data_IF_144590219515
#
_entry.id   IF_144590219515
#
_cell.length_a   1.000
_cell.length_b   1.000
_cell.length_c   1.000
_cell.angle_alpha   90.00
_cell.angle_beta   90.00
_cell.angle_gamma   90.00
#
_symmetry.space_group_name_H-M   'P 1'
#
loop_
_entity.id
_entity.type
_entity.pdbx_description
1 polymer ?
#
# COMPACT_ATOMS: atom_id res chain seq x y z
N UNK A 1 0.52 6.56 -28.44
CA UNK A 1 0.83 6.83 -26.46
C UNK A 1 -0.09 7.41 -26.64
N UNK A 2 -0.99 7.60 -26.07
CA UNK A 2 -1.71 8.89 -26.02
C UNK A 2 -1.36 9.60 -24.66
N UNK A 3 -0.88 10.70 -24.87
CA UNK A 3 -0.15 11.33 -23.62
C UNK A 3 -1.97 11.97 -22.39
N UNK A 4 -1.73 11.59 -21.60
CA UNK A 4 -2.48 12.22 -20.41
C UNK A 4 -2.37 13.68 -20.41
N UNK A 5 -3.02 14.47 -21.20
CA UNK A 5 -3.20 15.97 -20.55
C UNK A 5 -4.19 16.41 -19.95
N UNK A 6 -4.38 15.80 -18.17
CA UNK A 6 -5.61 16.06 -17.64
C UNK A 6 -5.15 17.51 -16.76
N UNK A 7 -5.97 18.62 -16.36
CA UNK A 7 -5.35 19.82 -16.28
C UNK A 7 -4.73 19.03 -14.50
N UNK A 8 -4.24 19.91 -13.78
CA UNK A 8 -3.26 19.51 -12.59
C UNK A 8 -4.35 19.47 -11.21
N UNK A 9 -5.50 19.87 -11.41
CA UNK A 9 -6.80 19.64 -10.24
C UNK A 9 -7.28 18.77 -10.34
N UNK A 10 -7.48 17.87 -12.08
CA UNK A 10 -8.08 16.81 -12.19
C UNK A 10 -7.06 15.24 -11.57
N UNK A 11 -5.94 15.21 -11.49
CA UNK A 11 -5.57 14.24 -11.29
C UNK A 11 -5.42 14.30 -9.77
N UNK A 12 -5.08 15.27 -8.68
CA UNK A 12 -5.39 15.73 -7.28
C UNK A 12 -7.25 15.01 -7.03
N UNK A 13 -8.04 15.14 -7.59
CA UNK A 13 -9.39 14.63 -7.58
C UNK A 13 -9.56 13.45 -7.53
N UNK A 14 -8.17 12.72 -8.92
CA UNK A 14 -8.16 11.57 -8.52
C UNK A 14 -7.82 11.00 -7.75
N UNK A 15 -6.69 10.96 -7.23
CA UNK A 15 -5.94 10.73 -5.83
C UNK A 15 -6.59 10.71 -4.83
N UNK A 16 -7.17 11.76 -4.73
CA UNK A 16 -7.94 11.83 -3.24
C UNK A 16 -8.92 11.14 -3.40
N UNK A 17 -9.81 10.72 -4.65
CA UNK A 17 -10.84 9.55 -4.38
C UNK A 17 -10.32 7.73 -4.02
N UNK A 18 -9.00 7.69 -4.77
CA UNK A 18 -8.62 6.32 -4.77
C UNK A 18 -7.93 6.22 -3.48
N UNK A 19 -7.61 7.39 -2.98
CA UNK A 19 -7.16 7.48 -1.04
C UNK A 19 -8.50 7.42 -0.48
N UNK A 20 -9.57 8.15 -0.19
CA UNK A 20 -10.43 7.48 0.15
C UNK A 20 -11.21 6.54 -0.08
N UNK A 21 -11.05 5.80 -1.21
CA UNK A 21 -12.00 4.46 -1.83
C UNK A 21 -11.32 3.33 -1.19
N UNK A 22 -9.80 3.40 -0.96
CA UNK A 22 -8.54 2.04 -0.67
C UNK A 22 -8.17 2.19 0.69
N UNK A 23 -8.04 3.76 1.33
CA UNK A 23 -7.52 3.51 2.65
C UNK A 23 -8.22 4.29 3.60
N UNK A 24 -9.25 4.69 2.99
CA UNK A 24 -10.02 5.75 3.79
C UNK A 24 -9.77 7.17 4.07
N UNK A 25 -8.59 7.69 2.97
CA UNK A 25 -8.17 8.88 3.36
C UNK A 25 -6.92 9.07 4.36
N UNK A 26 -6.44 10.36 4.14
CA UNK A 26 -5.08 10.56 4.93
C UNK A 26 -5.66 11.47 6.43
N UNK A 27 -5.02 11.18 7.41
CA UNK A 27 -5.48 12.45 9.11
C UNK A 27 -4.75 13.62 8.26
N UNK A 28 -4.24 14.03 7.74
CA UNK A 28 -3.89 15.20 7.23
C UNK A 28 -4.64 15.96 5.89
N UNK A 29 -5.14 15.16 4.98
CA UNK A 29 -5.90 15.64 4.53
C UNK A 29 -7.33 15.46 4.38
N UNK A 30 -7.76 14.37 4.97
CA UNK A 30 -9.82 14.08 4.87
C UNK A 30 -10.16 14.99 6.03
N UNK A 31 -10.89 15.61 5.53
CA UNK A 31 -11.35 16.54 6.47
C UNK A 31 -12.54 15.49 7.12
N UNK A 32 -12.33 15.38 8.43
CA UNK A 32 -13.00 14.23 9.57
C UNK A 32 -12.57 12.86 9.55
N UNK A 33 -10.88 12.87 9.07
CA UNK A 33 -10.80 11.84 9.01
C UNK A 33 -11.19 11.05 10.59
N UNK A 34 -11.15 9.70 10.49
CA UNK A 34 -11.60 8.61 11.72
C UNK A 34 -10.61 7.58 11.19
N UNK A 35 -9.42 7.02 12.75
CA UNK A 35 -8.51 6.78 13.10
C UNK A 35 -9.58 4.49 12.75
N UNK A 36 -8.83 3.83 11.97
CA UNK A 36 -9.23 2.74 11.59
C UNK A 36 -8.67 1.95 12.57
N UNK A 37 -9.97 0.97 13.04
CA UNK A 37 -9.59 -0.41 13.98
C UNK A 37 -8.41 -0.68 13.58
N UNK A 38 -7.77 -1.70 14.20
CA UNK A 38 -6.58 -2.37 14.11
C UNK A 38 -6.82 -3.47 13.08
N UNK A 39 -7.87 -4.36 13.07
CA UNK A 39 -8.08 -5.52 12.10
C UNK A 39 -8.32 -4.24 10.48
N UNK A 40 -9.30 -3.65 10.45
CA UNK A 40 -9.06 -2.91 9.03
C UNK A 40 -7.90 -2.49 8.77
N UNK A 41 -6.79 -2.13 9.27
CA UNK A 41 -6.13 -1.28 9.41
C UNK A 41 -4.83 -2.74 8.61
N UNK A 42 -4.50 -3.55 9.08
CA UNK A 42 -3.75 -4.67 8.77
C UNK A 42 -4.39 -5.06 7.54
N UNK A 43 -5.90 -5.31 6.93
CA UNK A 43 -6.29 -5.82 6.11
C UNK A 43 -6.11 -4.70 4.83
N UNK A 44 -6.16 -3.03 5.58
CA UNK A 44 -5.79 -2.22 4.46
C UNK A 44 -4.05 -2.34 3.79
N UNK A 45 -3.38 -2.16 4.99
CA UNK A 45 -1.99 -2.54 4.60
C UNK A 45 -1.79 -3.89 3.68
N UNK A 46 -2.16 -4.88 4.07
CA UNK A 46 -1.79 -6.71 3.29
C UNK A 46 -2.39 -6.16 1.60
N UNK A 47 -3.76 -5.86 1.65
CA UNK A 47 -4.41 -5.55 0.50
C UNK A 47 -3.53 -4.14 -0.66
N UNK A 48 -2.86 -3.31 -0.17
CA UNK A 48 -2.29 -2.31 -0.53
C UNK A 48 -0.86 -2.57 -1.07
N UNK A 49 0.11 -3.80 -0.05
CA UNK A 49 1.14 -4.47 -0.14
C UNK A 49 0.78 -5.48 -1.72
N UNK A 50 0.10 -6.22 -1.33
CA UNK A 50 -0.83 -7.39 -2.54
C UNK A 50 -0.77 -6.21 -3.55
N UNK A 51 -1.20 -5.60 -4.44
CA UNK A 51 -2.17 -4.82 -5.28
C UNK A 51 -1.09 -3.73 -6.08
N UNK A 52 0.21 -3.37 -5.33
CA UNK A 52 0.83 -2.24 -5.71
C UNK A 52 2.53 -3.03 -5.49
N UNK A 53 2.60 -3.55 -4.77
CA UNK A 53 4.14 -4.35 -4.47
C UNK A 53 5.15 -3.56 -3.28
N UNK A 54 4.10 -1.94 -3.08
CA UNK A 54 4.95 -1.09 -2.08
C UNK A 54 4.70 -1.50 -0.51
N UNK A 55 5.76 -2.21 0.09
CA UNK A 55 6.24 -2.26 1.31
C UNK A 55 6.31 -1.09 2.20
N UNK A 56 4.90 -1.09 3.25
CA UNK A 56 4.94 0.01 4.24
C UNK A 56 5.52 0.23 5.31
N UNK A 57 5.18 -0.66 6.21
CA UNK A 57 5.82 -0.94 7.54
C UNK A 57 6.78 -1.94 7.65
N UNK A 58 6.54 -2.80 7.12
CA UNK A 58 7.66 -4.20 6.58
C UNK A 58 7.45 -4.25 5.27
N UNK A 59 8.33 -4.86 4.83
CA UNK A 59 8.12 -5.90 3.47
C UNK A 59 8.14 -6.79 3.56
N UNK A 60 7.03 -7.78 2.83
CA UNK A 60 6.16 -9.01 2.67
C UNK A 60 6.60 -9.52 1.77
N UNK A 61 7.49 -10.83 1.30
CA UNK A 61 7.51 -11.81 -0.11
C UNK A 61 7.21 -13.30 0.32
N UNK A 62 7.27 -13.24 -0.90
CA UNK A 62 6.92 -15.36 -0.86
C UNK A 62 8.26 -15.88 -1.52
N UNK A 63 9.28 -16.48 -1.28
CA UNK A 63 10.71 -16.78 -1.54
C UNK A 63 10.27 -18.34 -1.43
N UNK A 64 11.86 -19.03 -2.01
CA UNK A 64 12.25 -20.39 -1.57
C UNK A 64 12.67 -20.66 -0.02
N UNK A 65 11.70 -21.32 0.77
CA UNK A 65 12.43 -21.49 2.04
C UNK A 65 13.59 -21.99 2.20
N UNK A 66 14.35 -20.83 3.11
CA UNK A 66 16.48 -21.22 3.18
C UNK A 66 16.37 -22.82 4.10
N UNK A 67 15.25 -22.64 4.41
CA UNK A 67 15.44 -24.01 5.56
C UNK A 67 15.37 -25.43 4.63
N UNK A 68 14.26 -25.15 3.88
CA UNK A 68 13.81 -26.49 3.08
C UNK A 68 13.83 -26.25 1.16
N UNK A 69 14.23 -26.09 0.69
CA UNK A 69 14.58 -25.51 -0.80
C UNK A 69 13.30 -26.35 -1.84
N UNK A 70 12.82 -27.10 -1.64
CA UNK A 70 11.44 -27.69 -2.40
C UNK A 70 10.16 -26.73 -1.93
N UNK A 71 10.35 -26.04 -1.21
CA UNK A 71 9.33 -25.25 -0.45
C UNK A 71 9.24 -24.09 -0.35
N UNK A 72 7.71 -22.93 -0.59
CA UNK A 72 8.25 -21.60 -0.25
C UNK A 72 8.08 -21.41 0.82
N UNK A 73 8.20 -20.04 1.64
CA UNK A 73 8.16 -19.24 2.46
C UNK A 73 7.42 -18.02 2.34
N UNK A 74 6.83 -17.22 3.60
CA UNK A 74 6.45 -15.96 3.49
C UNK A 74 7.61 -15.45 4.64
N UNK A 75 8.29 -14.77 3.87
CA UNK A 75 9.21 -13.41 4.77
C UNK A 75 8.55 -12.68 5.06
N UNK A 76 9.27 -12.02 6.04
CA UNK A 76 8.92 -10.52 6.75
C UNK A 76 10.14 -9.66 7.27
N UNK A 77 10.22 -8.74 6.06
CA UNK A 77 11.47 -8.20 6.63
C UNK A 77 10.97 -6.36 7.19
N UNK A 78 12.23 -5.74 7.63
CA UNK A 78 12.03 -4.45 8.52
C UNK A 78 12.35 -3.92 6.60
N UNK A 79 11.10 -2.79 6.75
CA UNK A 79 11.70 -1.66 5.58
C UNK A 79 12.96 -1.01 5.16
N UNK A 80 13.93 -1.66 4.42
CA UNK A 80 15.13 -1.26 4.19
C UNK A 80 15.30 -0.33 3.09
N UNK A 81 14.68 1.44 2.78
CA UNK A 81 14.92 2.14 2.19
C UNK A 81 16.63 2.08 1.86
N UNK A 82 17.04 1.70 0.78
CA UNK A 82 18.63 1.82 0.21
C UNK A 82 18.88 3.58 0.13
N UNK A 83 19.13 4.37 1.16
CA UNK A 83 19.91 5.73 1.01
C UNK A 83 21.29 5.72 0.07
#
# INVERSE_FOLDING_TARGET
MKAFNAPPSDLSSKLNTLLLSQIGGLPMITVGWKEMNWDNFWQTLGKYESQYGVGSIFSSYVSVDYGHTQQHALYINQYVSKH
#
